data_IF_343362671293
#
_entry.id   IF_343362671293
#
_cell.length_a   1.000
_cell.length_b   1.000
_cell.length_c   1.000
_cell.angle_alpha   90.00
_cell.angle_beta   90.00
_cell.angle_gamma   90.00
#
_symmetry.space_group_name_H-M   'P 1'
#
loop_
_entity.id
_entity.type
_entity.pdbx_description
1 polymer ?
#
# COMPACT_ATOMS: atom_id res chain seq x y z
N UNK A 1 6.97 -11.98 -27.75
CA UNK A 1 7.19 -10.63 -27.79
C UNK A 1 7.24 -10.40 -26.35
N UNK A 2 8.25 -10.08 -25.67
CA UNK A 2 8.65 -10.95 -24.21
C UNK A 2 8.10 -9.15 -23.38
N UNK A 3 8.02 -8.40 -23.96
CA UNK A 3 7.33 -7.15 -23.48
C UNK A 3 6.80 -5.92 -24.56
N UNK A 4 5.55 -5.94 -24.07
CA UNK A 4 4.74 -4.86 -24.59
C UNK A 4 5.30 -3.41 -24.23
N UNK A 5 5.70 -2.74 -25.68
CA UNK A 5 6.09 -1.13 -25.34
C UNK A 5 4.68 -0.38 -26.03
N UNK A 6 4.63 -0.01 -25.13
CA UNK A 6 2.97 1.26 -24.82
C UNK A 6 4.05 2.76 -24.76
N UNK A 7 4.19 3.38 -25.72
CA UNK A 7 4.14 4.91 -25.64
C UNK A 7 3.34 5.47 -25.57
N UNK A 8 3.74 6.59 -24.60
CA UNK A 8 2.79 7.64 -23.63
C UNK A 8 2.67 8.35 -24.54
N UNK A 9 1.76 9.81 -24.50
CA UNK A 9 1.46 10.79 -25.20
C UNK A 9 1.47 11.93 -24.79
N UNK A 10 1.91 13.41 -24.90
CA UNK A 10 1.42 14.39 -24.70
C UNK A 10 0.69 15.10 -25.92
N UNK A 11 -0.57 15.66 -25.16
CA UNK A 11 -1.59 16.49 -26.40
C UNK A 11 -1.47 17.64 -26.40
N UNK A 12 -1.78 18.52 -27.53
CA UNK A 12 -2.07 19.86 -26.84
C UNK A 12 -0.98 20.86 -26.63
N UNK A 13 -1.16 22.06 -26.57
CA UNK A 13 0.05 22.91 -25.42
C UNK A 13 -0.64 23.56 -24.89
N UNK A 14 0.38 23.64 -23.42
CA UNK A 14 -0.07 23.69 -21.98
C UNK A 14 -0.50 25.21 -22.18
N UNK A 15 -1.32 25.91 -21.58
CA UNK A 15 -1.72 27.34 -20.77
C UNK A 15 -1.58 27.30 -19.48
N UNK A 16 -2.02 26.10 -19.00
CA UNK A 16 -2.02 26.18 -17.15
C UNK A 16 -1.37 25.30 -16.57
N UNK A 17 -1.24 24.04 -17.22
CA UNK A 17 -0.77 22.61 -16.69
C UNK A 17 -1.17 21.84 -17.61
N UNK A 18 -0.61 20.68 -17.24
CA UNK A 18 -0.95 19.32 -17.48
C UNK A 18 -1.92 18.43 -16.62
N UNK A 19 -2.93 17.68 -17.21
CA UNK A 19 -3.68 16.74 -16.60
C UNK A 19 -3.33 14.72 -16.88
N UNK A 20 -3.03 14.14 -16.47
CA UNK A 20 -2.65 12.89 -16.43
C UNK A 20 -3.35 11.58 -15.78
N UNK A 21 -4.49 11.39 -16.38
CA UNK A 21 -5.72 10.66 -15.85
C UNK A 21 -5.24 9.20 -15.33
N UNK A 22 -5.62 8.85 -14.04
CA UNK A 22 -5.51 7.67 -13.31
C UNK A 22 -6.68 7.12 -13.77
N UNK A 23 -5.96 6.12 -14.78
CA UNK A 23 -7.16 4.93 -15.21
C UNK A 23 -6.68 3.73 -14.62
N UNK A 24 -6.22 3.23 -14.06
CA UNK A 24 -5.62 2.36 -13.33
C UNK A 24 -4.44 1.43 -13.56
N UNK A 25 -3.28 2.41 -14.31
CA UNK A 25 -1.74 2.54 -14.60
C UNK A 25 -1.36 2.74 -13.12
N UNK A 26 -0.33 1.40 -12.66
CA UNK A 26 0.56 1.45 -11.48
C UNK A 26 1.79 2.58 -12.02
N UNK A 27 2.09 2.86 -12.94
CA UNK A 27 3.22 3.81 -13.26
C UNK A 27 3.02 5.34 -13.22
N UNK A 28 1.74 5.62 -12.21
CA UNK A 28 1.62 6.93 -12.07
C UNK A 28 2.65 7.06 -10.33
N UNK A 29 2.53 6.50 -9.83
CA UNK A 29 3.49 5.93 -8.47
C UNK A 29 5.35 6.22 -9.05
N UNK A 30 5.30 5.69 -9.86
CA UNK A 30 6.73 6.25 -10.81
C UNK A 30 7.16 7.14 -11.60
N UNK A 31 6.00 8.13 -12.21
CA UNK A 31 5.77 9.22 -12.71
C UNK A 31 6.00 10.33 -11.57
N UNK A 32 5.44 9.93 -10.66
CA UNK A 32 5.29 11.11 -9.57
C UNK A 32 7.15 10.97 -8.31
N UNK A 33 7.55 9.90 -8.18
CA UNK A 33 8.67 9.73 -7.97
C UNK A 33 9.46 10.81 -8.90
N UNK A 34 9.73 10.49 -10.22
CA UNK A 34 10.57 10.81 -11.58
C UNK A 34 10.54 12.11 -11.13
N UNK A 35 9.36 12.79 -11.24
CA UNK A 35 8.97 14.51 -10.94
C UNK A 35 9.08 15.05 -9.34
N UNK A 36 9.76 13.70 -8.63
CA UNK A 36 9.98 14.68 -7.10
C UNK A 36 9.99 16.15 -7.09
N UNK A 37 10.40 16.64 -8.01
CA UNK A 37 11.18 18.43 -7.75
C UNK A 37 9.46 19.47 -8.27
N UNK A 38 8.84 18.77 -8.80
CA UNK A 38 7.45 19.29 -9.64
C UNK A 38 6.40 19.17 -8.14
N UNK A 39 6.15 20.18 -8.64
CA UNK A 39 4.10 19.92 -7.86
C UNK A 39 3.10 19.24 -8.43
N UNK A 40 3.13 18.52 -7.96
CA UNK A 40 2.02 17.04 -8.53
C UNK A 40 0.95 17.53 -7.82
N UNK A 41 -0.39 17.77 -8.19
CA UNK A 41 -1.42 17.66 -7.14
C UNK A 41 -2.84 16.21 -7.97
N UNK A 42 -3.35 15.74 -7.22
CA UNK A 42 -4.75 15.40 -7.64
C UNK A 42 -5.79 15.79 -7.43
N UNK A 43 -6.54 15.37 -8.57
CA UNK A 43 -7.92 15.91 -8.24
C UNK A 43 -9.15 14.85 -7.69
N UNK A 44 -9.80 15.56 -6.77
CA UNK A 44 -10.31 14.57 -5.86
C UNK A 44 -11.91 14.47 -6.37
N UNK A 45 -12.05 15.31 -7.63
CA UNK A 45 -13.46 14.76 -8.38
C UNK A 45 -12.83 14.54 -9.65
N UNK A 46 -14.25 13.91 -10.42
CA UNK A 46 -14.24 14.12 -12.08
C UNK A 46 -14.41 15.90 -12.86
N UNK A 47 -13.89 15.93 -13.76
CA UNK A 47 -13.71 17.20 -14.38
C UNK A 47 -13.05 17.13 -16.01
N UNK A 48 -13.78 18.24 -16.38
CA UNK A 48 -14.21 18.34 -17.98
C UNK A 48 -13.43 19.30 -18.11
N UNK A 49 -12.52 19.18 -19.26
CA UNK A 49 -11.67 20.08 -19.90
C UNK A 49 -11.60 20.21 -21.49
N UNK A 50 -12.15 21.15 -22.37
CA UNK A 50 -12.78 20.50 -23.96
C UNK A 50 -13.26 19.30 -23.96
N UNK A 51 -12.93 18.54 -24.27
CA UNK A 51 -14.00 17.46 -24.72
C UNK A 51 -13.97 16.50 -24.23
N UNK A 52 -12.84 16.25 -23.36
CA UNK A 52 -12.30 15.16 -22.56
C UNK A 52 -12.28 14.93 -21.11
N UNK A 53 -13.34 13.99 -20.38
CA UNK A 53 -13.13 14.36 -19.25
C UNK A 53 -12.63 13.33 -18.46
N UNK A 54 -11.81 13.97 -17.15
CA UNK A 54 -10.63 13.17 -16.26
C UNK A 54 -11.43 12.71 -15.41
N UNK A 55 -10.97 11.70 -14.64
CA UNK A 55 -11.52 10.98 -13.34
C UNK A 55 -11.25 11.30 -12.11
N UNK A 56 -11.55 11.41 -11.01
CA UNK A 56 -10.65 11.09 -9.58
C UNK A 56 -9.37 10.52 -9.99
N UNK A 57 -8.44 11.29 -9.06
CA UNK A 57 -7.19 11.14 -9.20
C UNK A 57 -6.42 11.54 -10.25
N UNK A 58 -7.01 11.76 -11.35
CA UNK A 58 -5.76 12.81 -12.17
C UNK A 58 -5.12 13.53 -11.73
N UNK A 59 -3.92 13.39 -11.97
CA UNK A 59 -2.93 14.03 -11.40
C UNK A 59 -2.60 15.10 -12.69
N UNK A 60 -2.38 16.26 -11.56
CA UNK A 60 -2.77 18.22 -12.29
C UNK A 60 -1.05 18.29 -11.98
N UNK A 61 -0.05 19.03 -13.26
CA UNK A 61 0.59 18.88 -12.97
C UNK A 61 0.98 20.37 -13.61
N UNK A 62 1.35 21.51 -12.78
CA UNK A 62 1.52 23.20 -13.21
C UNK A 62 3.39 22.68 -13.03
N UNK A 63 3.63 22.56 -14.82
CA UNK A 63 4.66 22.50 -15.36
C UNK A 63 4.84 24.03 -16.49
N UNK A 64 5.36 24.80 -15.33
CA UNK A 64 5.91 26.17 -16.07
C UNK A 64 7.24 26.32 -16.90
N UNK A 65 7.20 26.63 -18.00
CA UNK A 65 8.81 26.11 -18.76
C UNK A 65 8.92 25.60 -19.52
N UNK A 66 9.76 25.80 -20.49
CA UNK A 66 10.26 24.53 -21.13
C UNK A 66 10.85 23.38 -21.14
N UNK A 67 11.54 23.67 -20.18
CA UNK A 67 12.23 22.28 -19.90
C UNK A 67 11.33 21.44 -18.48
N UNK A 68 10.66 22.10 -17.63
CA UNK A 68 9.49 21.52 -17.23
C UNK A 68 8.81 20.44 -18.12
N UNK A 69 8.41 21.06 -19.23
CA UNK A 69 7.38 20.59 -19.86
C UNK A 69 8.09 19.26 -20.68
N UNK A 70 9.54 19.36 -21.24
CA UNK A 70 10.07 18.33 -21.80
C UNK A 70 10.46 17.28 -20.86
N UNK A 71 10.71 17.95 -19.54
CA UNK A 71 11.04 16.52 -18.29
C UNK A 71 9.95 15.90 -18.06
N UNK A 72 8.62 15.98 -17.85
CA UNK A 72 7.04 15.81 -17.75
C UNK A 72 6.98 14.74 -19.17
N UNK A 73 7.38 15.19 -20.31
CA UNK A 73 6.88 14.98 -21.55
C UNK A 73 7.52 13.76 -21.65
N UNK A 74 9.32 13.70 -21.29
CA UNK A 74 9.71 12.37 -20.97
C UNK A 74 9.54 11.32 -20.24
N UNK A 75 8.66 11.81 -19.12
CA UNK A 75 8.20 10.99 -18.22
C UNK A 75 7.29 10.28 -18.91
N UNK A 76 6.45 10.98 -19.30
CA UNK A 76 5.11 10.35 -19.43
C UNK A 76 5.23 9.20 -20.86
N UNK A 77 5.69 9.36 -21.35
CA UNK A 77 5.95 9.03 -22.68
C UNK A 77 6.77 7.74 -22.79
N UNK A 78 8.11 7.73 -21.97
CA UNK A 78 8.96 6.65 -21.17
C UNK A 78 7.64 5.61 -20.63
N UNK A 79 6.75 5.94 -19.56
CA UNK A 79 5.96 5.22 -18.89
C UNK A 79 4.53 4.67 -19.51
N UNK A 80 4.52 5.27 -20.77
CA UNK A 80 3.02 4.32 -21.69
C UNK A 80 1.86 5.42 -21.16
N UNK A 81 1.97 6.23 -20.12
CA UNK A 81 1.29 7.57 -19.30
C UNK A 81 0.50 8.57 -20.87
N UNK A 82 -0.91 8.88 -20.48
CA UNK A 82 -0.99 10.00 -21.19
C UNK A 82 -1.54 11.29 -20.60
N UNK A 83 -0.66 12.17 -21.04
CA UNK A 83 -1.07 13.82 -21.02
C UNK A 83 -1.91 14.59 -21.55
N UNK A 84 -2.69 15.41 -21.13
CA UNK A 84 -3.18 16.51 -22.18
C UNK A 84 -3.08 17.63 -21.41
N UNK A 85 -2.25 18.58 -21.95
CA UNK A 85 -2.49 20.06 -21.98
C UNK A 85 -3.50 21.00 -21.24
N UNK A 86 -3.87 21.37 -20.30
CA UNK A 86 -4.94 22.55 -19.73
C UNK A 86 -4.92 23.48 -20.26
N UNK A 87 -5.90 24.18 -20.54
CA UNK A 87 -5.87 25.69 -21.17
C UNK A 87 -6.29 26.49 -19.33
N UNK A 88 -6.58 25.67 -18.42
CA UNK A 88 -7.07 26.65 -17.12
C UNK A 88 -7.01 25.13 -16.25
N UNK A 89 -6.19 25.76 -15.05
CA UNK A 89 -6.42 24.71 -14.07
C UNK A 89 -8.09 24.49 -13.61
N UNK A 90 -8.19 23.08 -13.16
CA UNK A 90 -9.80 22.22 -12.97
C UNK A 90 -10.29 23.00 -11.42
N UNK A 91 -11.59 23.98 -11.68
CA UNK A 91 -11.82 23.98 -10.49
C UNK A 91 -12.70 23.22 -9.41
N UNK A 92 -12.25 21.70 -9.43
CA UNK A 92 -12.59 20.95 -8.40
C UNK A 92 -11.60 20.86 -7.60
N UNK A 93 -11.51 20.48 -6.14
CA UNK A 93 -10.68 19.97 -5.11
C UNK A 93 -9.43 19.54 -5.37
N UNK A 94 -8.68 20.25 -5.51
CA UNK A 94 -6.80 19.11 -5.43
C UNK A 94 -6.16 19.06 -4.27
N UNK A 95 -5.51 18.24 -4.06
CA UNK A 95 -4.86 17.79 -2.72
C UNK A 95 -3.00 17.59 -3.16
N UNK A 96 -2.00 18.46 -2.64
CA UNK A 96 -0.76 17.62 -2.94
C UNK A 96 -0.34 16.44 -3.15
N UNK A 97 0.18 15.38 -4.00
CA UNK A 97 0.55 14.29 -3.95
C UNK A 97 1.89 14.12 -3.31
N UNK A 98 1.87 14.07 -2.17
CA UNK A 98 3.58 13.99 -0.96
C UNK A 98 3.66 12.81 -1.34
N UNK A 99 5.77 13.17 -1.11
CA UNK A 99 6.29 11.94 -1.21
C UNK A 99 6.75 11.79 0.01
N UNK A 100 6.28 10.41 1.13
CA UNK A 100 6.39 9.88 2.43
C UNK A 100 8.16 9.20 2.46
N UNK A 101 8.35 10.09 3.62
CA UNK A 101 9.44 9.11 3.94
C UNK A 101 9.17 7.88 4.64
N UNK A 102 9.32 7.21 3.26
CA UNK A 102 8.39 5.26 3.73
C UNK A 102 9.42 4.20 4.26
N UNK A 103 9.52 3.87 5.24
CA UNK A 103 9.52 2.67 5.64
C UNK A 103 9.22 1.01 5.42
N UNK A 104 9.72 -0.03 5.01
CA UNK A 104 9.52 -1.11 4.86
C UNK A 104 10.12 -2.12 6.00
N UNK A 105 8.98 -2.50 6.94
CA UNK A 105 9.52 -3.14 7.87
C UNK A 105 9.30 -4.90 7.58
N UNK A 106 10.65 -5.34 8.00
CA UNK A 106 10.87 -7.11 7.94
C UNK A 106 11.38 -7.36 8.89
N UNK A 107 10.79 -8.61 9.20
CA UNK A 107 11.23 -9.87 10.31
C UNK A 107 12.91 -10.33 9.71
N UNK A 108 13.21 -11.13 10.75
CA UNK A 108 14.46 -12.07 10.36
C UNK A 108 14.02 -13.62 9.82
N UNK A 109 12.55 -13.68 10.30
CA UNK A 109 12.29 -15.16 10.07
C UNK A 109 11.47 -14.98 9.04
N UNK A 110 10.93 -14.66 8.07
CA UNK A 110 10.27 -14.35 7.07
C UNK A 110 10.41 -13.33 6.33
N UNK A 111 11.19 -13.78 5.12
CA UNK A 111 11.88 -12.33 4.42
C UNK A 111 11.04 -12.66 3.06
N UNK A 112 10.71 -13.89 2.55
CA UNK A 112 10.31 -13.99 1.01
C UNK A 112 9.01 -13.37 0.36
N UNK A 113 7.96 -13.11 1.71
CA UNK A 113 6.94 -12.32 1.00
C UNK A 113 7.04 -10.71 0.95
N UNK A 114 8.09 -10.23 2.34
CA UNK A 114 8.25 -9.06 1.97
C UNK A 114 9.03 -8.94 0.65
N UNK A 115 10.06 -9.46 0.37
CA UNK A 115 10.83 -9.91 -0.97
C UNK A 115 10.09 -9.44 -2.14
N UNK A 116 8.87 -9.69 -2.68
CA UNK A 116 7.58 -9.15 -3.18
C UNK A 116 7.57 -7.89 -3.66
N UNK A 117 7.07 -7.42 -2.12
CA UNK A 117 6.69 -5.87 -2.10
C UNK A 117 8.08 -4.92 -2.98
N UNK A 118 9.31 -5.56 -1.60
CA UNK A 118 10.89 -4.76 -2.25
C UNK A 118 10.87 -4.75 -3.75
N UNK A 119 10.47 -5.98 -4.25
CA UNK A 119 10.64 -6.16 -5.67
C UNK A 119 9.48 -5.17 -6.13
N UNK A 120 8.45 -5.10 -5.92
CA UNK A 120 7.06 -4.24 -6.53
C UNK A 120 7.81 -2.85 -6.55
N UNK A 121 8.31 -2.49 -5.31
CA UNK A 121 8.61 -1.10 -4.93
C UNK A 121 10.02 -0.80 -6.14
N UNK A 122 10.75 -1.52 -6.18
CA UNK A 122 12.23 -1.42 -6.67
C UNK A 122 11.40 -1.10 -8.78
N UNK A 123 10.69 -2.14 -9.19
CA UNK A 123 10.36 -1.62 -10.06
C UNK A 123 9.47 -0.87 -10.55
N UNK A 124 9.01 0.01 -9.61
CA UNK A 124 8.36 1.01 -9.65
C UNK A 124 9.03 2.33 -9.16
N UNK A 125 10.37 2.41 -9.09
CA UNK A 125 11.49 3.05 -8.57
C UNK A 125 10.92 3.91 -6.90
N UNK A 126 9.63 3.33 -6.38
CA UNK A 126 9.70 3.86 -5.17
C UNK A 126 10.56 3.86 -4.07
N UNK A 127 11.00 4.64 -3.73
CA UNK A 127 12.04 4.67 -2.30
C UNK A 127 11.70 4.31 -1.25
N UNK A 128 12.35 3.65 -0.29
CA UNK A 128 12.03 3.49 0.65
C UNK A 128 13.37 2.72 1.80
N UNK A 129 13.44 2.87 3.29
CA UNK A 129 14.15 2.10 3.94
C UNK A 129 14.12 0.90 4.34
N UNK A 130 14.87 -0.06 4.42
CA UNK A 130 14.18 -1.13 4.67
C UNK A 130 14.41 -1.55 6.18
N UNK A 131 13.84 -1.53 7.13
CA UNK A 131 13.96 -1.27 8.56
C UNK A 131 13.84 -2.77 8.84
N UNK A 132 14.80 -3.06 10.08
CA UNK A 132 14.35 -4.35 11.12
C UNK A 132 13.86 -3.84 12.38
N UNK A 133 13.72 -4.89 13.37
CA UNK A 133 13.84 -4.72 14.54
C UNK A 133 14.25 -3.74 15.13
N UNK A 134 16.05 -3.53 15.21
CA UNK A 134 16.89 -2.69 15.40
C UNK A 134 16.24 -1.09 15.08
N UNK A 135 16.08 -0.94 14.31
CA UNK A 135 15.83 0.38 13.89
C UNK A 135 13.96 0.82 14.93
N UNK A 136 13.21 -0.43 15.19
CA UNK A 136 11.66 -0.10 15.83
C UNK A 136 12.24 0.31 17.10
N UNK A 137 13.19 -0.81 17.84
CA UNK A 137 13.67 -0.71 19.45
C UNK A 137 14.59 0.77 19.23
N UNK A 138 14.89 1.44 18.44
CA UNK A 138 15.63 2.55 18.89
C UNK A 138 14.42 3.84 18.83
N UNK A 139 13.23 3.99 18.57
CA UNK A 139 12.06 4.46 18.80
C UNK A 139 12.20 5.74 18.03
N UNK A 140 11.31 6.21 18.73
CA UNK A 140 11.41 7.99 17.82
C UNK A 140 11.12 7.93 16.31
N UNK A 141 10.13 7.01 16.02
CA UNK A 141 10.02 6.43 14.51
C UNK A 141 9.20 7.83 13.52
N UNK A 142 8.18 8.46 14.04
CA UNK A 142 7.82 9.46 13.46
C UNK A 142 8.65 10.75 12.81
N UNK A 143 9.73 11.09 13.99
CA UNK A 143 10.77 11.92 13.55
C UNK A 143 11.78 11.51 11.98
N UNK A 144 11.77 9.90 11.90
CA UNK A 144 12.10 9.62 10.64
C UNK A 144 11.68 9.00 9.78
N UNK A 145 10.37 8.65 9.96
CA UNK A 145 9.12 8.11 9.05
C UNK A 145 7.81 9.07 8.84
N UNK A 146 6.87 8.75 7.58
CA UNK A 146 5.80 9.33 7.63
C UNK A 146 4.63 8.27 7.22
N UNK A 147 5.33 7.01 6.80
CA UNK A 147 4.15 5.89 6.32
C UNK A 147 5.71 4.72 6.84
N UNK A 148 5.00 3.44 7.60
CA UNK A 148 5.64 2.48 7.64
C UNK A 148 4.93 1.34 6.96
N UNK A 149 5.17 1.07 6.65
CA UNK A 149 4.73 -0.46 5.63
C UNK A 149 4.63 -1.73 6.26
N UNK A 150 4.16 -2.61 6.43
CA UNK A 150 4.50 -4.46 7.10
C UNK A 150 3.66 -4.79 6.33
N UNK A 151 4.41 -5.39 5.06
CA UNK A 151 4.06 -6.71 4.59
C UNK A 151 3.48 -7.97 4.95
N UNK A 152 3.09 -8.83 4.63
CA UNK A 152 2.44 -10.39 5.02
C UNK A 152 3.98 -10.89 5.29
N UNK A 153 3.39 -10.85 6.77
CA UNK A 153 5.03 -12.02 7.27
C UNK A 153 4.01 -12.13 8.70
N UNK A 154 4.93 -13.14 9.50
CA UNK A 154 4.92 -13.54 10.54
C UNK A 154 3.52 -14.58 11.34
N UNK A 155 2.81 -14.48 10.48
CA UNK A 155 1.58 -15.59 10.29
C UNK A 155 0.50 -14.93 10.81
N UNK A 156 1.13 -14.46 12.37
CA UNK A 156 -0.08 -13.93 12.73
C UNK A 156 0.88 -12.79 13.87
N UNK A 157 0.19 -12.07 14.55
CA UNK A 157 0.39 -10.88 15.28
C UNK A 157 1.77 -11.41 16.10
N UNK A 158 1.82 -12.37 17.33
CA UNK A 158 2.64 -12.61 18.13
C UNK A 158 3.78 -13.17 17.29
N UNK A 159 3.44 -13.69 15.77
CA UNK A 159 4.81 -14.36 14.85
C UNK A 159 5.29 -13.10 14.52
N UNK A 160 4.77 -11.96 14.21
CA UNK A 160 5.62 -10.62 13.63
C UNK A 160 6.65 -9.94 15.14
N UNK A 161 5.57 -9.91 15.92
CA UNK A 161 6.28 -8.90 17.56
C UNK A 161 7.70 -9.98 17.86
N UNK A 162 7.53 -11.06 18.32
CA UNK A 162 8.68 -11.48 18.66
C UNK A 162 9.65 -13.11 17.52
N UNK A 163 8.81 -13.20 16.40
CA UNK A 163 10.14 -13.19 15.20
C UNK A 163 10.70 -14.79 15.70
N UNK A 164 12.04 -14.88 15.46
CA UNK A 164 12.44 -16.17 15.64
C UNK A 164 12.62 -16.40 17.16
N UNK A 165 12.65 -17.32 17.88
CA UNK A 165 12.40 -17.35 19.21
C UNK A 165 13.98 -16.93 19.88
N UNK A 166 14.26 -16.49 21.01
CA UNK A 166 15.66 -16.53 21.09
C UNK A 166 16.47 -18.07 21.66
N UNK A 167 17.66 -17.49 21.06
CA UNK A 167 19.12 -18.94 21.24
C UNK A 167 19.82 -18.57 22.30
N UNK A 168 20.23 -19.76 22.37
CA UNK A 168 21.65 -19.33 24.18
C UNK A 168 22.63 -18.45 23.52
N UNK A 169 23.25 -18.91 22.17
CA UNK A 169 24.19 -18.21 21.28
C UNK A 169 23.70 -16.75 20.50
N UNK A 170 23.65 -15.78 20.37
CA UNK A 170 23.63 -14.86 19.13
C UNK A 170 23.33 -15.79 18.17
N UNK A 171 22.89 -15.52 17.19
CA UNK A 171 22.46 -15.64 15.63
C UNK A 171 22.79 -14.62 14.85
N UNK A 172 24.04 -14.72 14.62
CA UNK A 172 24.80 -13.14 13.69
C UNK A 172 24.97 -13.32 12.21
N UNK A 173 24.15 -12.51 11.52
CA UNK A 173 23.64 -12.26 10.28
C UNK A 173 24.63 -10.86 9.85
N UNK A 174 26.00 -10.97 10.15
CA UNK A 174 27.08 -9.86 9.44
C UNK A 174 27.84 -10.46 8.64
N UNK A 175 28.18 -9.60 8.05
CA UNK A 175 29.66 -10.02 7.26
C UNK A 175 30.60 -10.50 7.66
N UNK A 176 31.14 -11.57 7.77
CA UNK A 176 32.58 -12.17 7.88
C UNK A 176 33.42 -12.69 7.32
N UNK A 177 34.81 -13.40 7.56
CA UNK A 177 35.11 -14.36 6.64
C UNK A 177 34.51 -15.37 6.50
N UNK A 178 34.55 -15.71 6.93
CA UNK A 178 33.43 -17.11 6.89
C UNK A 178 31.79 -16.77 6.06
N UNK A 179 31.24 -15.94 6.08
CA UNK A 179 30.24 -15.46 5.43
C UNK A 179 29.75 -14.37 5.23
N UNK A 180 30.58 -14.31 3.54
CA UNK A 180 31.13 -13.12 3.04
C UNK A 180 30.11 -12.12 2.41
N UNK A 181 28.77 -13.57 2.03
CA UNK A 181 27.40 -12.75 1.24
C UNK A 181 26.08 -12.50 2.69
N UNK A 182 26.57 -12.33 3.93
CA UNK A 182 25.54 -11.66 4.96
C UNK A 182 26.06 -10.54 5.09
N UNK A 183 24.67 -9.41 5.68
CA UNK A 183 24.92 -7.99 5.93
C UNK A 183 24.19 -7.25 4.52
N UNK A 184 24.07 -7.98 3.45
CA UNK A 184 23.93 -7.27 2.27
C UNK A 184 22.33 -6.27 2.31
N UNK A 185 21.67 -6.84 2.72
CA UNK A 185 20.52 -5.93 2.90
C UNK A 185 19.66 -5.38 3.73
N UNK A 186 20.65 -5.84 5.24
CA UNK A 186 20.49 -5.90 6.26
C UNK A 186 21.35 -6.76 7.20
N UNK A 187 22.06 -6.46 8.15
CA UNK A 187 22.60 -6.61 9.40
C UNK A 187 21.91 -6.98 10.63
N UNK A 188 23.36 -7.76 11.44
CA UNK A 188 22.05 -7.57 13.02
C UNK A 188 23.08 -8.80 13.51
N UNK A 189 23.49 -8.87 14.68
CA UNK A 189 24.60 -9.26 15.48
C UNK A 189 24.00 -10.16 16.12
N UNK A 190 22.43 -10.23 16.38
CA UNK A 190 21.77 -11.28 16.70
C UNK A 190 20.47 -11.40 16.06
N UNK A 191 19.57 -12.25 15.14
CA UNK A 191 18.79 -12.25 14.05
C UNK A 191 17.47 -13.02 14.95
N UNK A 192 17.38 -13.18 16.42
CA UNK A 192 16.37 -13.75 17.23
C UNK A 192 15.73 -12.91 18.36
N UNK A 193 14.65 -13.29 18.62
CA UNK A 193 13.89 -12.25 19.83
C UNK A 193 12.79 -10.91 19.12
N UNK A 194 13.15 -10.81 17.95
CA UNK A 194 11.89 -9.67 17.10
C UNK A 194 12.12 -8.56 17.61
N UNK A 195 10.71 -7.95 17.59
CA UNK A 195 10.82 -6.49 18.13
C UNK A 195 10.40 -6.22 19.35
N UNK A 196 9.53 -7.60 19.94
CA UNK A 196 9.17 -7.24 21.09
C UNK A 196 8.15 -6.55 21.64
N UNK A 197 7.45 -6.43 23.01
CA UNK A 197 6.65 -5.47 23.36
C UNK A 197 6.88 -3.86 23.37
N UNK A 198 7.68 -4.16 23.49
CA UNK A 198 8.48 -2.48 23.45
C UNK A 198 8.54 -1.88 21.87
N UNK A 199 9.04 -2.53 21.15
CA UNK A 199 8.96 -2.33 19.91
C UNK A 199 7.49 -2.04 19.58
N UNK A 200 6.28 -3.23 19.52
CA UNK A 200 5.10 -3.25 19.32
C UNK A 200 4.69 -1.75 19.72
N UNK A 201 5.09 -1.43 21.01
CA UNK A 201 4.48 0.05 21.56
C UNK A 201 5.28 1.33 20.94
N UNK A 202 6.69 0.90 20.56
CA UNK A 202 6.76 1.76 19.47
C UNK A 202 5.91 2.17 17.99
N UNK A 203 5.80 0.92 17.30
CA UNK A 203 5.02 1.24 16.54
C UNK A 203 3.55 1.83 16.72
N UNK A 204 3.21 1.85 18.08
CA UNK A 204 1.73 2.29 18.54
C UNK A 204 2.09 3.58 18.74
N UNK A 205 2.91 4.20 19.44
CA UNK A 205 3.45 6.02 19.51
C UNK A 205 3.69 6.02 17.98
N UNK A 206 4.74 6.08 16.98
CA UNK A 206 4.14 6.28 15.81
C UNK A 206 2.95 6.43 15.27
N UNK A 207 2.24 5.62 15.06
CA UNK A 207 0.69 5.94 14.45
C UNK A 207 0.03 6.86 15.22
N UNK A 208 0.10 6.96 16.65
CA UNK A 208 -0.73 8.17 17.27
C UNK A 208 -0.05 9.51 17.69
N UNK A 209 1.15 9.55 17.11
CA UNK A 209 1.91 10.56 16.69
C UNK A 209 1.79 11.60 15.34
N UNK A 210 0.58 10.44 14.48
CA UNK A 210 0.66 11.53 13.27
C UNK A 210 1.00 10.71 12.06
N UNK A 211 1.54 9.38 12.39
CA UNK A 211 2.67 8.15 11.12
C UNK A 211 1.21 7.71 10.39
N UNK A 212 1.50 7.14 9.88
CA UNK A 212 0.63 6.07 8.71
C UNK A 212 1.24 4.75 8.80
N UNK A 213 0.26 3.52 9.44
CA UNK A 213 0.88 2.28 9.81
C UNK A 213 0.25 1.43 8.56
N UNK A 214 0.84 1.18 7.73
CA UNK A 214 0.16 0.05 6.58
C UNK A 214 0.13 -1.27 6.26
N UNK A 215 -0.10 -2.36 7.25
CA UNK A 215 -0.33 -3.78 7.27
C UNK A 215 -0.66 -4.27 6.30
N UNK A 216 -0.59 -5.40 5.70
CA UNK A 216 -0.75 -6.29 4.63
C UNK A 216 -1.21 -8.08 5.05
N UNK A 217 -2.10 -8.56 4.52
CA UNK A 217 -2.16 -9.74 5.04
C UNK A 217 -2.08 -10.81 6.48
N UNK A 218 -1.24 -11.19 6.77
CA UNK A 218 -0.62 -11.89 7.94
C UNK A 218 -0.58 -10.59 8.64
N UNK A 219 0.26 -9.18 8.17
CA UNK A 219 0.50 -8.30 9.47
C UNK A 219 -0.45 -7.67 9.86
N UNK A 220 -1.80 -7.73 9.22
CA UNK A 220 -3.39 -7.27 9.91
C UNK A 220 -3.08 -8.13 10.96
N UNK A 221 -3.05 -9.11 11.50
CA UNK A 221 -3.65 -9.59 12.95
C UNK A 221 -2.82 -8.45 13.93
N UNK A 222 -1.32 -8.08 13.65
CA UNK A 222 -0.83 -7.04 14.66
C UNK A 222 -1.38 -6.09 14.98
N UNK A 223 -1.93 -4.91 15.14
CA UNK A 223 -2.29 -3.84 15.52
C UNK A 223 -3.76 -4.38 16.23
N UNK A 224 -4.67 -5.58 15.67
CA UNK A 224 -5.66 -5.83 17.01
C UNK A 224 -5.07 -6.35 18.00
N UNK A 225 -4.31 -7.21 17.43
CA UNK A 225 -3.73 -8.44 18.74
C UNK A 225 -3.10 -7.85 19.33
N UNK A 226 -2.20 -6.89 19.17
CA UNK A 226 -1.42 -5.99 20.17
C UNK A 226 -2.13 -4.35 21.00
N UNK A 227 -3.42 -4.20 20.56
CA UNK A 227 -3.70 -3.58 21.22
C UNK A 227 -3.81 -1.65 20.49
N UNK A 228 -3.10 -1.53 19.16
CA UNK A 228 -3.26 -0.69 18.59
C UNK A 228 -4.42 0.10 17.59
N UNK A 229 -5.25 -0.97 17.20
CA UNK A 229 -6.39 -1.19 16.95
C UNK A 229 -7.57 -1.59 17.36
N UNK A 230 -7.74 -1.52 18.51
CA UNK A 230 -8.48 -1.97 20.20
C UNK A 230 -9.65 -2.86 19.68
N UNK A 231 -10.92 -1.74 19.13
CA UNK A 231 -12.34 -2.09 18.65
C UNK A 231 -12.00 -2.98 17.72
N UNK A 232 -11.20 -3.30 16.91
CA UNK A 232 -11.22 -4.29 15.57
C UNK A 232 -10.64 -5.80 15.93
N UNK A 233 -11.47 -6.83 15.61
CA UNK A 233 -11.54 -8.10 15.99
C UNK A 233 -10.38 -8.48 14.30
N UNK A 234 -9.68 -9.63 15.00
CA UNK A 234 -8.82 -10.15 13.80
C UNK A 234 -8.76 -11.73 13.92
N UNK A 235 -9.78 -11.93 13.30
CA UNK A 235 -10.20 -14.12 13.66
C UNK A 235 -9.23 -14.37 12.38
N UNK A 236 -9.56 -15.85 12.52
CA UNK A 236 -8.94 -17.01 11.90
C UNK A 236 -10.45 -17.98 11.07
N UNK A 237 -10.38 -18.15 9.80
CA UNK A 237 -11.38 -19.25 9.36
C UNK A 237 -11.11 -20.09 9.80
N UNK A 238 -12.52 -20.86 9.88
CA UNK A 238 -12.33 -22.23 10.61
C UNK A 238 -11.73 -23.18 9.71
N UNK A 239 -11.38 -24.62 10.30
CA UNK A 239 -10.86 -25.76 9.50
C UNK A 239 -11.72 -26.16 8.74
N UNK A 240 -12.77 -25.59 8.38
CA UNK A 240 -13.58 -25.87 7.31
C UNK A 240 -13.24 -25.09 5.67
N UNK A 241 -13.26 -24.15 5.92
CA UNK A 241 -12.38 -23.33 5.24
C UNK A 241 -11.39 -23.43 4.07
N UNK A 242 -11.18 -23.60 3.52
CA UNK A 242 -10.06 -23.87 2.19
C UNK A 242 -10.05 -22.75 1.08
N UNK A 243 -8.93 -22.07 0.76
CA UNK A 243 -9.06 -21.27 -0.09
C UNK A 243 -7.74 -20.95 -0.31
N UNK A 244 -7.12 -21.87 -1.43
CA UNK A 244 -5.32 -21.27 -1.56
C UNK A 244 -5.08 -20.67 -2.73
N UNK A 245 -5.89 -19.14 -2.44
CA UNK A 245 -5.79 -17.97 -3.03
C UNK A 245 -6.51 -18.20 -4.61
N UNK A 246 -8.02 -18.26 -4.34
CA UNK A 246 -9.00 -18.15 -5.29
C UNK A 246 -8.82 -16.66 -5.98
N UNK A 247 -9.36 -16.24 -7.13
CA UNK A 247 -9.86 -14.83 -7.12
C UNK A 247 -11.08 -14.73 -6.74
N UNK A 248 -11.38 -13.78 -5.80
CA UNK A 248 -13.43 -13.58 -5.33
C UNK A 248 -13.20 -11.80 -5.97
N UNK A 249 -14.66 -11.58 -5.89
CA UNK A 249 -15.07 -10.45 -5.72
C UNK A 249 -15.04 -9.57 -4.72
N UNK A 250 -14.45 -8.49 -4.35
CA UNK A 250 -14.57 -7.39 -3.65
C UNK A 250 -15.45 -6.25 -4.25
N UNK A 251 -16.13 -5.62 -3.06
CA UNK A 251 -16.85 -4.47 -3.05
C UNK A 251 -16.23 -3.26 -2.20
N UNK A 252 -16.14 -2.49 -2.08
CA UNK A 252 -15.79 -1.02 -3.00
C UNK A 252 -17.00 -0.40 -2.05
N UNK A 253 -17.15 0.21 -0.98
CA UNK A 253 -18.04 1.06 0.01
C UNK A 253 -17.62 2.02 0.15
N UNK A 254 -16.20 2.94 -0.44
CA UNK A 254 -15.92 4.12 -0.21
C UNK A 254 -15.13 4.59 -1.07
N UNK A 255 -16.23 4.74 -2.76
CA UNK A 255 -15.65 4.68 -3.82
C UNK A 255 -14.66 6.23 -4.02
N UNK A 256 -14.96 7.42 -3.34
CA UNK A 256 -14.36 8.18 -3.01
C UNK A 256 -12.82 8.52 -2.01
N UNK A 257 -13.12 7.51 -1.84
CA UNK A 257 -11.37 7.34 -1.09
C UNK A 257 -10.58 7.26 -1.56
N UNK A 258 -9.34 8.36 -2.01
CA UNK A 258 -7.98 8.30 -3.10
C UNK A 258 -7.10 6.71 -2.83
N UNK A 259 -7.52 5.71 -1.74
CA UNK A 259 -7.22 4.41 -2.23
C UNK A 259 -7.66 3.71 -3.62
N UNK A 260 -8.95 3.87 -3.80
CA UNK A 260 -9.37 3.55 -5.15
C UNK A 260 -9.82 4.48 -6.47
N UNK A 261 -8.64 5.29 -6.51
CA UNK A 261 -8.16 6.36 -7.74
C UNK A 261 -8.32 5.11 -8.72
N UNK A 262 -8.75 5.66 -9.90
CA UNK A 262 -8.24 4.31 -10.75
C UNK A 262 -9.27 3.19 -10.85
N UNK A 263 -9.89 2.89 -10.15
CA UNK A 263 -10.64 1.54 -10.13
C UNK A 263 -12.19 2.06 -10.38
N UNK A 264 -12.82 1.98 -12.03
CA UNK A 264 -13.91 2.54 -12.40
C UNK A 264 -15.52 1.23 -11.23
N UNK A 265 -15.16 0.00 -11.17
CA UNK A 265 -16.19 -0.40 -11.09
C UNK A 265 -16.48 -0.57 -9.18
N UNK A 266 -17.49 -0.48 -8.50
CA UNK A 266 -17.77 -0.77 -6.95
C UNK A 266 -17.40 -2.30 -6.64
N UNK A 267 -17.29 -2.90 -7.24
CA UNK A 267 -17.48 -4.67 -7.53
C UNK A 267 -16.27 -4.96 -8.30
N UNK A 268 -14.86 -5.38 -7.83
CA UNK A 268 -13.63 -5.60 -8.31
C UNK A 268 -13.35 -6.94 -8.09
N UNK A 269 -12.38 -7.42 -8.87
CA UNK A 269 -11.91 -8.97 -9.13
C UNK A 269 -10.52 -8.60 -7.66
N UNK A 270 -10.28 -9.23 -6.76
CA UNK A 270 -9.27 -9.68 -6.30
C UNK A 270 -9.17 -10.89 -5.63
N UNK A 271 -7.74 -10.94 -5.47
CA UNK A 271 -6.99 -12.06 -5.01
C UNK A 271 -7.22 -12.29 -3.35
N UNK A 272 -7.66 -13.53 -3.19
CA UNK A 272 -8.22 -13.98 -1.76
C UNK A 272 -6.75 -14.49 -0.85
N UNK A 273 -6.97 -13.79 0.20
CA UNK A 273 -5.72 -15.15 0.97
C UNK A 273 -5.20 -14.32 1.94
N UNK A 274 -4.13 -15.11 3.15
CA UNK A 274 -3.50 -14.90 3.62
C UNK A 274 -3.61 -14.34 5.24
N UNK A 275 -4.33 -13.20 4.88
CA UNK A 275 -4.57 -11.98 6.16
C UNK A 275 -6.36 -12.57 7.00
N UNK A 276 -6.12 -11.94 7.95
CA UNK A 276 -7.79 -12.27 8.98
C UNK A 276 -8.90 -11.77 8.61
N UNK A 277 -9.73 -12.43 9.22
CA UNK A 277 -11.21 -12.49 8.75
C UNK A 277 -11.71 -11.13 10.34
N UNK A 278 -11.27 -10.24 9.41
CA UNK A 278 -11.62 -8.27 10.08
C UNK A 278 -13.23 -8.46 10.71
N UNK A 279 -13.50 -7.80 11.76
CA UNK A 279 -14.51 -7.09 12.15
C UNK A 279 -14.19 -5.76 12.56
N UNK A 280 -15.51 -5.09 12.40
CA UNK A 280 -15.25 -3.81 12.87
C UNK A 280 -16.60 -3.51 13.96
N UNK A 281 -17.04 -2.69 14.87
CA UNK A 281 -18.12 -2.52 15.25
C UNK A 281 -18.87 -1.31 14.28
N UNK A 282 -20.32 -1.92 14.47
CA UNK A 282 -21.16 -1.47 13.81
C UNK A 282 -21.45 -0.31 13.62
N UNK A 283 -21.14 0.76 14.87
CA UNK A 283 -20.76 2.55 14.95
C UNK A 283 -20.39 3.10 14.17
N UNK A 284 -18.64 1.89 13.75
CA UNK A 284 -17.56 2.12 12.71
C UNK A 284 -17.78 1.89 11.22
N UNK A 285 -18.31 1.23 11.45
CA UNK A 285 -18.30 0.18 9.68
C UNK A 285 -18.41 1.25 8.47
N UNK A 286 -19.83 2.00 8.70
CA UNK A 286 -19.41 3.61 8.01
C UNK A 286 -18.47 4.18 7.32
N UNK A 287 -17.83 4.34 8.47
CA UNK A 287 -16.71 5.27 8.22
C UNK A 287 -15.10 4.37 7.96
N UNK A 288 -15.19 3.60 8.65
CA UNK A 288 -13.50 2.84 8.82
C UNK A 288 -13.68 1.29 7.50
N UNK A 289 -14.90 0.99 6.88
CA UNK A 289 -14.94 0.01 6.22
C UNK A 289 -14.75 0.33 4.79
N UNK A 290 -13.23 0.44 4.07
CA UNK A 290 -13.42 0.73 3.03
C UNK A 290 -14.02 -0.04 1.79
N UNK A 291 -13.53 -1.25 1.89
CA UNK A 291 -13.72 -2.39 0.91
C UNK A 291 -14.05 -3.34 1.85
N UNK A 292 -15.00 -4.67 1.09
CA UNK A 292 -15.21 -5.72 2.03
C UNK A 292 -15.63 -7.06 1.06
N UNK A 293 -15.32 -8.20 1.43
CA UNK A 293 -15.63 -9.37 0.59
C UNK A 293 -17.11 -9.58 0.97
N UNK A 294 -18.12 -9.58 -0.46
CA UNK A 294 -19.49 -9.86 -0.39
C UNK A 294 -19.49 -11.25 0.04
N UNK A 295 -18.91 -12.38 -0.19
CA UNK A 295 -18.84 -13.44 0.18
C UNK A 295 -19.93 -14.49 -0.44
N UNK A 296 -19.90 -15.64 -0.12
CA UNK A 296 -20.62 -16.89 -1.04
C UNK A 296 -20.37 -17.53 -2.11
N UNK A 297 -20.67 -18.39 -2.63
CA UNK A 297 -19.81 -19.42 -3.85
C UNK A 297 -20.27 -18.82 -5.40
N UNK A 298 -20.96 -17.68 -5.38
CA UNK A 298 -21.43 -16.95 -6.62
C UNK A 298 -20.27 -15.84 -6.42
N UNK A 299 -19.39 -15.32 -5.18
CA UNK A 299 -18.83 -14.42 -5.58
C UNK A 299 -17.35 -14.81 -5.65
N UNK A 300 -16.78 -16.41 -5.46
CA UNK A 300 -15.75 -16.71 -6.29
C UNK A 300 -15.17 -16.72 -8.14
N UNK A 301 -14.65 -15.92 -8.62
CA UNK A 301 -14.67 -16.37 -9.61
C UNK A 301 -13.52 -17.17 -10.62
N UNK A 302 -12.10 -17.14 -9.95
CA UNK A 302 -11.80 -18.03 -10.34
C UNK A 302 -11.11 -19.12 -9.29
N UNK A 303 -10.23 -20.26 -9.19
CA UNK A 303 -9.81 -20.85 -8.26
C UNK A 303 -10.80 -22.12 -6.76
N UNK A 304 -9.83 -22.49 -6.12
CA UNK A 304 -10.71 -23.23 -5.93
C UNK A 304 -10.84 -22.93 -4.11
N UNK A 305 -12.08 -22.75 -3.61
CA UNK A 305 -12.47 -22.38 -2.69
C UNK A 305 -13.92 -22.95 -1.97
N UNK A 306 -13.49 -23.57 -0.72
CA UNK A 306 -14.83 -23.97 0.22
C UNK A 306 -15.22 -23.10 1.38
N UNK A 307 -16.55 -23.08 1.65
CA UNK A 307 -16.32 -22.53 3.00
C UNK A 307 -16.37 -20.90 2.74
N UNK A 308 -16.97 -20.21 1.32
CA UNK A 308 -16.91 -18.97 0.59
C UNK A 308 -17.96 -17.68 1.66
N UNK A 309 -18.84 -18.54 2.45
CA UNK A 309 -20.06 -18.02 3.12
C UNK A 309 -19.37 -17.43 4.34
N UNK A 310 -17.93 -18.01 4.89
CA UNK A 310 -17.20 -17.20 6.06
C UNK A 310 -16.97 -15.89 5.96
N UNK A 311 -16.21 -15.61 4.74
CA UNK A 311 -15.61 -13.86 4.37
C UNK A 311 -16.63 -13.16 4.41
N UNK A 312 -18.18 -13.65 4.34
CA UNK A 312 -19.43 -12.91 4.12
C UNK A 312 -19.40 -11.35 4.65
N UNK A 313 -19.42 -10.42 4.17
CA UNK A 313 -19.38 -9.17 4.22
C UNK A 313 -18.58 -8.74 5.05
N UNK A 314 -17.18 -9.41 5.78
CA UNK A 314 -15.99 -9.30 6.18
C UNK A 314 -15.40 -8.26 5.61
N UNK A 315 -14.90 -7.24 6.23
CA UNK A 315 -14.02 -6.40 6.25
C UNK A 315 -12.60 -6.38 5.11
N UNK A 316 -12.27 -6.36 3.86
CA UNK A 316 -10.76 -6.24 3.39
C UNK A 316 -9.91 -5.63 3.83
N UNK A 317 -10.38 -4.22 3.53
CA UNK A 317 -9.39 -2.83 3.89
C UNK A 317 -10.33 -1.97 4.95
N UNK A 318 -9.69 -1.87 6.10
CA UNK A 318 -10.46 -0.87 7.37
C UNK A 318 -9.31 -0.12 7.39
N UNK A 319 -9.54 1.56 7.45
CA UNK A 319 -8.94 2.54 7.92
C UNK A 319 -9.24 3.04 9.54
N UNK A 320 -8.73 2.75 10.28
CA UNK A 320 -8.43 2.89 11.30
C UNK A 320 -8.06 4.17 12.01
N UNK A 321 -8.36 5.80 12.89
CA UNK A 321 -8.07 6.51 13.03
C UNK A 321 -7.56 6.04 14.63
N UNK A 322 -6.00 6.78 14.86
CA UNK A 322 -4.90 6.56 15.80
C UNK A 322 -4.30 7.49 16.62
N UNK A 323 -4.89 8.26 17.26
CA UNK A 323 -4.37 9.48 17.82
C UNK A 323 -4.61 10.85 17.08
N UNK A 324 -3.66 11.23 16.13
CA UNK A 324 -3.47 12.15 15.25
C UNK A 324 -3.31 11.53 13.96
N UNK A 325 -2.57 10.18 13.49
CA UNK A 325 -2.09 9.03 12.38
C UNK A 325 -3.55 7.70 12.76
N UNK A 326 -3.11 6.78 11.45
CA UNK A 326 -3.50 5.55 11.18
C UNK A 326 -3.29 4.47 10.90
N UNK A 327 -4.12 3.75 11.14
CA UNK A 327 -3.60 2.24 10.92
C UNK A 327 -4.64 1.65 9.70
N UNK A 328 -3.77 1.28 8.55
CA UNK A 328 -4.59 0.92 7.38
C UNK A 328 -4.65 -0.72 8.00
N UNK A 329 -5.40 -1.19 7.33
CA UNK A 329 -4.73 -2.83 7.63
C UNK A 329 -5.79 -3.11 6.22
N UNK A 330 -5.01 -4.37 5.72
CA UNK A 330 -5.46 -4.73 4.43
C UNK A 330 -5.79 -6.52 4.85
N UNK A 331 -6.55 -7.24 4.49
CA UNK A 331 -7.18 -8.60 4.99
C UNK A 331 -6.54 -9.48 3.66
N UNK A 332 -5.98 -8.58 2.57
CA UNK A 332 -5.63 -9.54 1.24
C UNK A 332 -3.85 -8.53 1.21
N UNK A 333 -3.22 -9.64 0.42
CA UNK A 333 -1.98 -9.02 0.10
C UNK A 333 -1.90 -8.35 -1.17
N UNK A 334 -1.84 -6.76 -1.49
CA UNK A 334 -2.47 -6.48 -2.92
C UNK A 334 -0.85 -6.60 -3.88
N UNK A 335 0.41 -6.68 -3.20
CA UNK A 335 1.33 -7.02 -3.80
C UNK A 335 1.56 -8.72 -3.58
N UNK A 336 0.83 -9.67 -3.89
CA UNK A 336 1.41 -10.96 -3.83
C UNK A 336 2.10 -11.31 -5.31
N UNK A 337 3.40 -11.47 -5.01
CA UNK A 337 4.56 -12.61 -5.91
C UNK A 337 4.35 -11.48 -7.63
N UNK A 338 4.30 -10.37 -7.38
CA UNK A 338 4.23 -9.63 -8.91
C UNK A 338 3.21 -9.73 -9.71
N UNK A 339 1.99 -11.07 -9.15
CA UNK A 339 1.04 -11.25 -10.26
C UNK A 339 0.21 -10.15 -10.10
N UNK A 340 -0.40 -9.76 -8.90
CA UNK A 340 -1.69 -9.50 -9.07
C UNK A 340 -1.63 -8.14 -9.04
N UNK A 341 -1.42 -7.29 -10.27
CA UNK A 341 -1.25 -5.89 -10.49
C UNK A 341 -2.31 -5.14 -10.69
N UNK A 342 -3.48 -5.59 -10.72
CA UNK A 342 -4.65 -4.54 -10.41
C UNK A 342 -5.31 -4.36 -9.23
N UNK A 343 -4.34 -4.74 -8.38
CA UNK A 343 -4.81 -4.83 -6.38
C UNK A 343 -3.18 -3.44 -5.82
N UNK A 344 -2.41 -3.65 -6.86
CA UNK A 344 -1.36 -2.80 -6.54
C UNK A 344 -1.61 -1.36 -6.38
N UNK A 345 -2.36 -1.14 -7.51
CA UNK A 345 -2.81 0.66 -7.06
C UNK A 345 -3.38 1.47 -6.04
N UNK A 346 -3.75 0.04 -4.94
CA UNK A 346 -4.71 0.39 -3.52
C UNK A 346 -3.85 0.74 -2.77
N UNK A 347 -2.24 -0.13 -2.86
CA UNK A 347 -1.41 -0.30 -2.17
C UNK A 347 -0.47 1.40 -2.43
N UNK A 348 -0.12 1.41 -4.29
CA UNK A 348 0.19 2.70 -4.13
C UNK A 348 -0.05 3.93 -4.30
N UNK A 349 -1.93 3.89 -4.03
CA UNK A 349 -2.69 5.17 -3.70
C UNK A 349 -2.45 5.40 -1.89
N UNK A 350 -2.59 4.29 -1.21
CA UNK A 350 -2.45 4.32 0.30
C UNK A 350 -0.88 4.79 0.55
N UNK A 351 -0.08 5.02 -0.55
CA UNK A 351 1.55 5.75 -0.42
C UNK A 351 1.24 7.15 -0.80
N UNK A 352 0.73 7.24 -2.10
CA UNK A 352 0.51 8.97 -2.57
C UNK A 352 -0.42 9.58 -1.80
N UNK A 353 -1.27 8.96 -1.36
CA UNK A 353 -2.22 10.12 -0.36
C UNK A 353 -2.63 9.79 0.84
N UNK A 354 -1.17 9.17 1.40
CA UNK A 354 -1.29 9.23 2.70
C UNK A 354 -1.47 10.15 3.64
N UNK A 355 -1.58 11.26 3.43
CA UNK A 355 -2.21 12.57 4.35
C UNK A 355 -3.49 12.69 4.04
N UNK A 356 -4.22 12.41 2.78
CA UNK A 356 -5.09 13.10 2.26
C UNK A 356 -6.98 12.46 2.25
N UNK A 357 -6.51 11.66 3.45
CA UNK A 357 -7.83 10.79 3.63
C UNK A 357 -8.71 11.44 4.68
N UNK A 358 -9.93 12.53 4.26
CA UNK A 358 -10.73 13.07 4.80
C UNK A 358 -12.10 11.70 5.63
#
# INVERSE_FOLDING_TARGET
VDKAEHKGSVTGTALAGYAIPHNGSNHLITLRYRLREMKVQAAEQSFTSGTTTFPAGTFVIAASGDDAAKKLKAAVEELGLNAVALPTLPGVPLHDVDLPRLALFTTWGNTQEVGWVRHALDQFEVRYDLIYKERIKQGNLRAAYDVILIPNQGRSGKGLVFDIAPKAKPLAYTKSDQFKSHGVYGESEDITGGMGLAGAAELHKFAESGGVLITLAAASFFPPEFGLTREIEAGRTSAQFYAPGPIVEAEILNTSHPIFYGYAGKTIPVRYGNGPLLAVPEKDRAKQVLMRYPGGDKSVLSGLMRGANEIANRPAIVDVPVGTGRVVLFAGNPCYRWQNHGEFGMLFNALLHFNDVK
#
